data_IF_112422816753
#
_entry.id   IF_112422816753
#
_cell.length_a   1.000
_cell.length_b   1.000
_cell.length_c   1.000
_cell.angle_alpha   90.00
_cell.angle_beta   90.00
_cell.angle_gamma   90.00
#
_symmetry.space_group_name_H-M   'P 1'
#
loop_
_entity.id
_entity.type
_entity.pdbx_description
1 polymer ?
#
# COMPACT_ATOMS: atom_id res chain seq x y z
N UNK A 1 -18.62 6.30 -4.99
CA UNK A 1 -17.20 5.42 -4.01
C UNK A 1 -15.99 5.58 -4.69
N UNK A 2 -15.15 5.90 -4.10
CA UNK A 2 -13.98 6.31 -4.55
C UNK A 2 -12.90 5.38 -4.12
N UNK A 3 -12.22 5.17 -5.33
CA UNK A 3 -11.43 4.05 -5.73
C UNK A 3 -9.86 4.48 -5.09
N UNK A 4 -9.36 3.86 -4.01
CA UNK A 4 -7.84 4.17 -3.22
C UNK A 4 -6.81 3.12 -3.65
N UNK A 5 -5.57 3.18 -3.84
CA UNK A 5 -4.47 2.52 -4.23
C UNK A 5 -3.82 2.17 -2.64
N UNK A 6 -4.12 0.94 -1.94
CA UNK A 6 -2.91 1.12 -0.91
C UNK A 6 -1.64 0.41 -0.82
N UNK A 7 -0.60 1.05 -0.46
CA UNK A 7 0.65 0.86 -0.42
C UNK A 7 1.10 -0.03 0.83
N UNK A 8 2.03 -0.51 1.00
CA UNK A 8 2.41 -1.81 2.10
C UNK A 8 2.53 -1.04 3.23
N UNK A 9 3.06 0.61 2.91
CA UNK A 9 3.25 0.99 4.65
C UNK A 9 2.34 1.72 5.19
N UNK A 10 0.96 1.41 4.28
CA UNK A 10 -0.53 1.42 4.70
C UNK A 10 -1.28 0.31 5.32
N UNK A 11 -0.80 -0.96 5.00
CA UNK A 11 -1.48 -2.10 4.79
C UNK A 11 -0.82 -3.06 6.19
N UNK A 12 0.47 -2.92 6.53
CA UNK A 12 0.97 -3.09 7.54
C UNK A 12 0.52 -2.46 8.67
N UNK A 13 0.00 -1.51 8.98
CA UNK A 13 -0.47 -0.88 10.02
C UNK A 13 -1.86 -1.33 10.44
N UNK A 14 -2.73 -2.10 9.56
CA UNK A 14 -3.65 -3.10 10.06
C UNK A 14 -3.67 -4.17 10.67
N UNK A 15 -2.26 -4.68 10.99
CA UNK A 15 -1.86 -5.60 11.47
C UNK A 15 -0.77 -5.59 12.88
N UNK A 16 -0.21 -4.59 12.68
CA UNK A 16 0.76 -4.04 13.74
C UNK A 16 0.33 -2.65 13.92
N UNK A 17 0.79 -2.25 15.17
CA UNK A 17 0.06 -0.92 15.89
C UNK A 17 1.40 -0.30 15.71
N UNK A 18 1.48 0.91 14.75
CA UNK A 18 2.15 2.40 14.11
C UNK A 18 1.49 3.57 14.19
N UNK A 19 2.34 4.59 14.79
CA UNK A 19 1.66 5.87 13.94
C UNK A 19 0.79 5.51 12.75
N UNK A 20 -0.65 6.36 13.25
CA UNK A 20 -1.82 6.28 12.43
C UNK A 20 -1.75 5.18 11.69
N UNK A 21 -2.10 4.25 12.63
CA UNK A 21 -2.23 2.99 12.72
C UNK A 21 -4.95 3.30 12.90
N UNK A 22 -4.99 4.14 13.87
CA UNK A 22 -6.14 4.58 13.54
C UNK A 22 -6.84 5.18 12.67
N UNK A 23 -6.14 5.87 11.43
CA UNK A 23 -6.39 6.63 10.33
C UNK A 23 -6.94 5.13 9.22
N UNK A 24 -5.47 4.49 9.54
CA UNK A 24 -5.31 3.49 8.34
C UNK A 24 -6.62 2.71 8.72
N UNK A 25 -6.90 2.04 10.33
CA UNK A 25 -8.60 1.15 10.43
C UNK A 25 -9.75 2.17 10.07
N UNK A 26 -9.70 3.22 9.80
CA UNK A 26 -10.73 4.29 9.16
C UNK A 26 -10.58 4.07 7.84
N UNK A 27 -9.97 3.65 7.30
CA UNK A 27 -10.12 3.02 5.46
C UNK A 27 -10.83 1.58 5.38
N UNK A 28 -10.66 1.05 6.43
CA UNK A 28 -11.42 -0.07 6.32
C UNK A 28 -13.11 -0.10 6.64
N UNK A 29 -13.29 1.05 7.56
CA UNK A 29 -14.83 1.36 7.92
C UNK A 29 -15.39 2.00 6.53
N UNK A 30 -14.90 2.98 6.44
CA UNK A 30 -15.11 3.60 5.07
C UNK A 30 -15.32 2.69 3.85
N UNK A 31 -16.11 3.27 3.09
CA UNK A 31 -16.48 2.29 1.96
C UNK A 31 -15.45 2.33 0.47
N UNK A 32 -14.28 3.12 0.69
CA UNK A 32 -13.72 3.26 -0.84
C UNK A 32 -13.48 1.89 -1.35
N UNK A 33 -13.18 1.65 -2.77
CA UNK A 33 -12.77 0.40 -3.26
C UNK A 33 -11.29 0.54 -3.13
N UNK A 34 -10.94 -0.33 -2.39
CA UNK A 34 -9.03 -0.81 -2.14
C UNK A 34 -8.91 -1.95 -3.48
N UNK A 35 -7.66 -1.04 -4.22
CA UNK A 35 -7.16 -1.74 -4.74
C UNK A 35 -5.46 -1.90 -4.36
N UNK A 36 -4.58 -3.09 -5.20
CA UNK A 36 -3.32 -3.15 -4.71
C UNK A 36 -2.78 -4.00 -5.96
N UNK A 37 -1.87 -3.79 -6.29
CA UNK A 37 -0.83 -4.74 -7.07
C UNK A 37 -0.36 -6.25 -6.15
N UNK A 38 -0.29 -7.50 -7.09
CA UNK A 38 0.07 -8.51 -6.23
C UNK A 38 1.44 -8.38 -5.32
N UNK A 39 1.99 -7.26 -5.73
CA UNK A 39 3.48 -7.31 -4.79
C UNK A 39 2.86 -6.85 -3.75
N UNK A 40 2.03 -6.01 -3.33
CA UNK A 40 1.75 -6.25 -1.95
C UNK A 40 2.26 -6.58 -1.14
N UNK A 41 1.73 -8.46 -1.02
CA UNK A 41 1.95 -9.54 -0.37
C UNK A 41 3.11 -9.87 -0.10
N UNK A 42 3.84 -9.76 -1.15
CA UNK A 42 5.12 -10.14 -0.96
C UNK A 42 5.67 -8.95 0.01
N UNK A 43 5.46 -7.97 -0.49
CA UNK A 43 5.78 -6.33 1.19
C UNK A 43 5.76 -6.71 2.03
N UNK A 44 4.24 -6.72 2.43
CA UNK A 44 3.36 -7.02 3.70
C UNK A 44 4.05 -7.96 4.59
N UNK A 45 4.10 -9.23 3.70
CA UNK A 45 4.42 -10.32 4.52
C UNK A 45 6.24 -10.00 4.73
N UNK A 46 6.92 -9.61 4.27
CA UNK A 46 8.32 -8.75 4.34
C UNK A 46 8.54 -8.22 5.86
N UNK A 47 7.42 -7.29 5.65
CA UNK A 47 7.25 -6.39 7.01
C UNK A 47 6.82 -6.98 7.90
N UNK A 48 5.59 -7.89 7.94
CA UNK A 48 5.35 -8.48 9.11
C UNK A 48 6.52 -9.28 9.33
N UNK A 49 7.23 -9.85 8.85
CA UNK A 49 8.47 -11.08 9.21
C UNK A 49 9.42 -9.77 9.99
N UNK A 50 9.86 -8.51 9.60
CA UNK A 50 10.48 -8.28 10.22
C UNK A 50 9.98 -7.43 11.59
N UNK A 51 8.43 -7.17 11.80
CA UNK A 51 7.37 -7.67 12.93
C UNK A 51 7.87 -8.89 14.01
N UNK A 52 7.76 -9.46 13.76
CA UNK A 52 8.31 -10.67 14.48
C UNK A 52 9.31 -11.03 14.72
N UNK A 53 10.35 -10.14 14.08
CA UNK A 53 11.85 -10.55 14.06
C UNK A 53 12.27 -10.11 15.74
N UNK A 54 11.31 -8.63 15.73
CA UNK A 54 11.67 -7.54 16.70
C UNK A 54 10.60 -8.05 17.92
N UNK A 55 10.09 -8.93 17.93
CA UNK A 55 9.11 -9.84 18.96
C UNK A 55 7.81 -8.81 19.32
N UNK A 56 7.28 -8.62 18.15
CA UNK A 56 6.26 -7.19 18.48
C UNK A 56 4.97 -7.86 17.56
N UNK A 57 5.13 -8.91 16.95
CA UNK A 57 4.02 -9.73 16.63
C UNK A 57 3.79 -11.44 16.75
N UNK A 58 3.40 -12.20 16.63
CA UNK A 58 3.53 -13.47 17.27
C UNK A 58 3.56 -14.49 15.36
N UNK A 59 4.59 -15.24 15.43
CA UNK A 59 4.05 -15.84 13.69
C UNK A 59 2.66 -16.34 13.73
N UNK A 60 1.46 -16.83 14.55
CA UNK A 60 0.07 -16.57 13.97
C UNK A 60 -0.31 -15.77 13.69
N UNK A 61 -0.09 -14.27 14.37
CA UNK A 61 -0.64 -13.20 13.99
C UNK A 61 -0.27 -13.06 12.43
N UNK A 62 0.73 -13.00 11.54
CA UNK A 62 1.71 -13.02 10.82
C UNK A 62 0.68 -14.18 9.58
N UNK A 63 0.65 -15.12 10.14
CA UNK A 63 -0.42 -16.40 9.01
C UNK A 63 -1.94 -15.36 9.06
N UNK A 64 -2.88 -14.86 10.23
CA UNK A 64 -3.70 -14.13 10.31
C UNK A 64 -4.09 -13.03 9.39
N UNK A 65 -2.78 -12.29 9.10
CA UNK A 65 -2.26 -10.94 8.17
C UNK A 65 -2.61 -11.46 6.80
N UNK A 66 -1.71 -12.05 6.39
CA UNK A 66 -1.44 -12.95 5.40
C UNK A 66 -2.83 -13.40 4.81
N UNK A 67 -3.45 -14.16 5.28
CA UNK A 67 -4.75 -14.52 5.00
C UNK A 67 -5.95 -13.81 4.68
N UNK A 68 -6.11 -12.13 5.95
CA UNK A 68 -6.93 -11.32 6.15
C UNK A 68 -6.58 -10.31 4.56
N UNK A 69 -5.32 -10.25 4.20
CA UNK A 69 -5.57 -8.94 3.48
C UNK A 69 -6.17 -9.55 1.79
N UNK A 70 -6.18 -10.96 1.83
CA UNK A 70 -6.55 -11.50 0.35
C UNK A 70 -8.07 -11.11 0.28
N UNK A 71 -8.77 -10.87 1.31
CA UNK A 71 -10.52 -10.54 1.31
C UNK A 71 -10.37 -8.99 1.75
N UNK A 72 -9.37 -8.20 2.20
CA UNK A 72 -9.20 -6.79 2.97
C UNK A 72 -9.41 -5.85 1.05
N UNK A 73 -8.21 -6.48 0.35
CA UNK A 73 -8.61 -5.87 -1.07
C UNK A 73 -9.39 -6.40 -1.93
N UNK A 74 -10.04 -5.50 -2.75
CA UNK A 74 -10.90 -5.78 -3.34
C UNK A 74 -10.68 -6.28 -4.64
N UNK A 75 -9.95 -5.83 -5.05
CA UNK A 75 -9.54 -5.72 -6.19
C UNK A 75 -7.89 -5.34 -6.68
N UNK A 76 -7.79 -6.96 -6.99
CA UNK A 76 -6.08 -7.16 -7.08
C UNK A 76 -5.47 -7.08 -8.38
N UNK A 77 -4.56 -6.20 -9.15
CA UNK A 77 -3.85 -6.56 -10.05
C UNK A 77 -2.36 -7.37 -10.38
N UNK A 78 -1.98 -7.66 -11.63
CA UNK A 78 -1.04 -8.09 -11.19
C UNK A 78 -0.02 -7.66 -11.92
N UNK A 79 1.32 -7.59 -11.37
CA UNK A 79 2.57 -7.16 -10.71
C UNK A 79 2.71 -6.12 -12.37
N UNK A 80 3.20 -7.56 -12.54
CA UNK A 80 3.75 -7.88 -14.43
C UNK A 80 3.10 -6.77 -15.40
N UNK A 81 1.94 -6.62 -15.27
CA UNK A 81 0.86 -5.69 -16.25
C UNK A 81 1.45 -4.48 -15.88
N UNK A 82 1.88 -3.84 -14.88
CA UNK A 82 2.39 -2.39 -14.30
C UNK A 82 3.73 -2.28 -14.66
N UNK A 83 4.46 -3.12 -15.03
CA UNK A 83 5.84 -3.29 -14.67
C UNK A 83 6.25 -1.91 -15.68
N UNK A 84 5.96 -2.05 -17.02
CA UNK A 84 6.55 -0.96 -18.26
C UNK A 84 5.90 0.40 -17.41
N UNK A 85 4.94 0.54 -17.49
CA UNK A 85 4.52 1.89 -16.61
C UNK A 85 5.44 2.02 -15.33
N UNK A 86 5.50 1.14 -14.70
CA UNK A 86 6.36 1.59 -13.37
C UNK A 86 7.96 1.91 -13.67
N UNK A 87 8.30 1.52 -14.91
CA UNK A 87 9.49 2.12 -14.66
C UNK A 87 9.92 2.72 -15.62
N UNK A 88 8.52 3.38 -16.46
CA UNK A 88 9.02 4.73 -17.04
C UNK A 88 8.73 5.49 -15.98
N UNK A 89 7.93 5.53 -15.16
CA UNK A 89 7.59 6.28 -13.47
C UNK A 89 9.45 6.44 -12.85
N UNK A 90 10.16 5.32 -13.17
CA UNK A 90 11.00 4.81 -12.22
C UNK A 90 12.04 5.37 -12.92
N UNK A 91 12.19 5.88 -14.21
CA UNK A 91 13.08 6.70 -14.88
C UNK A 91 12.88 7.98 -14.59
N UNK A 92 11.71 8.24 -14.84
CA UNK A 92 11.21 9.34 -14.63
C UNK A 92 11.77 10.63 -13.57
N UNK A 93 11.39 9.97 -12.15
CA UNK A 93 11.16 10.17 -10.83
C UNK A 93 12.78 9.61 -10.49
N UNK A 94 13.56 9.35 -10.88
CA UNK A 94 14.64 8.67 -10.31
C UNK A 94 14.15 7.90 -9.07
N UNK A 95 13.47 6.74 -9.25
CA UNK A 95 13.30 6.35 -7.80
C UNK A 95 12.79 4.79 -7.85
N UNK A 96 13.13 3.42 -7.17
CA UNK A 96 13.03 2.35 -7.10
C UNK A 96 11.80 1.86 -8.28
N UNK A 97 11.64 1.07 -8.50
CA UNK A 97 10.85 0.66 -9.49
C UNK A 97 9.39 0.00 -8.64
N UNK A 98 9.75 -0.68 -7.31
CA UNK A 98 8.69 -1.26 -6.42
C UNK A 98 7.51 -0.42 -6.15
N UNK A 99 8.44 0.76 -5.24
CA UNK A 99 7.16 1.77 -5.45
C UNK A 99 6.47 2.40 -6.38
N UNK A 100 7.20 2.44 -7.38
CA UNK A 100 6.44 2.77 -8.62
C UNK A 100 5.24 2.26 -9.39
N UNK A 101 5.42 0.63 -8.98
CA UNK A 101 4.22 0.02 -9.19
C UNK A 101 3.04 0.30 -8.97
N UNK A 102 2.99 0.84 -7.95
CA UNK A 102 2.00 1.34 -6.94
C UNK A 102 1.08 3.12 -7.67
N UNK A 103 2.17 3.87 -7.92
CA UNK A 103 1.63 4.72 -8.51
C UNK A 103 1.34 4.39 -10.15
N UNK A 104 1.82 3.73 -10.53
CA UNK A 104 1.51 2.96 -11.78
C UNK A 104 0.08 2.15 -11.91
N UNK A 105 -0.48 2.12 -10.48
CA UNK A 105 -1.95 1.55 -10.72
C UNK A 105 -2.56 2.62 -10.27
N UNK A 106 -2.32 3.37 -9.90
CA UNK A 106 -2.87 4.60 -9.05
C UNK A 106 -3.36 5.52 -10.65
N UNK A 107 -1.82 5.60 -11.57
CA UNK A 107 -2.58 5.92 -12.58
C UNK A 107 -3.64 5.49 -13.85
N UNK A 108 -3.21 3.86 -13.58
CA UNK A 108 -4.53 3.38 -14.42
C UNK A 108 -5.70 3.39 -14.03
N UNK A 109 -6.05 3.62 -13.05
CA UNK A 109 -6.97 3.77 -12.43
C UNK A 109 -7.83 4.63 -12.14
N UNK A 110 -6.96 6.33 -12.18
CA UNK A 110 -7.61 7.61 -12.28
C UNK A 110 -7.95 7.46 -11.04
N UNK A 111 -6.93 6.89 -9.60
CA UNK A 111 -7.05 7.16 -8.57
C UNK A 111 -6.12 7.33 -7.92
N UNK A 112 -6.07 7.73 -6.33
CA UNK A 112 -5.27 8.01 -5.61
C UNK A 112 -4.91 6.97 -4.58
N UNK A 113 -3.14 7.04 -4.64
CA UNK A 113 -2.27 5.43 -4.06
C UNK A 113 -2.31 6.66 -2.38
N UNK A 114 -3.08 6.00 -1.45
CA UNK A 114 -2.12 6.43 -0.19
C UNK A 114 -1.13 5.54 0.91
N UNK A 115 -0.17 6.66 1.07
CA UNK A 115 0.54 5.73 1.59
C UNK A 115 1.09 6.91 3.03
N UNK A 116 1.96 6.01 3.52
CA UNK A 116 3.07 6.39 4.98
C UNK A 116 4.61 6.61 5.04
N UNK A 117 4.81 6.38 3.22
CA UNK A 117 6.36 6.50 2.91
C UNK A 117 6.39 7.96 2.57
N UNK A 118 7.50 8.81 3.67
CA UNK A 118 7.71 10.16 3.57
C UNK A 118 8.34 10.01 2.33
N UNK A 119 9.18 9.28 1.65
CA UNK A 119 10.09 9.65 0.38
C UNK A 119 9.15 9.41 -1.11
N UNK A 120 8.22 7.99 -1.38
CA UNK A 120 7.14 8.93 -1.59
C UNK A 120 6.64 9.93 -1.92
N UNK A 121 6.42 10.31 -1.22
CA UNK A 121 5.16 11.65 -0.91
C UNK A 121 6.45 12.57 -1.29
N UNK A 122 7.35 12.80 -1.57
CA UNK A 122 8.18 14.08 -1.74
C UNK A 122 8.48 13.56 -3.25
N UNK A 123 8.54 12.55 -3.84
CA UNK A 123 8.77 12.41 -5.49
C UNK A 123 7.72 12.32 -6.33
N UNK A 124 6.37 11.60 -5.78
CA UNK A 124 5.53 11.09 -6.61
C UNK A 124 4.96 12.67 -7.35
N UNK A 125 4.06 12.34 -8.71
CA UNK A 125 3.08 13.18 -9.01
C UNK A 125 2.21 13.63 -8.40
N UNK A 126 2.05 15.42 -8.23
CA UNK A 126 1.44 15.91 -7.69
C UNK A 126 -0.37 15.43 -7.82
N UNK A 127 -0.82 15.02 -6.93
CA UNK A 127 -2.45 14.37 -6.90
C UNK A 127 -2.05 12.84 -7.36
N UNK A 128 -1.33 11.97 -7.18
CA UNK A 128 -1.22 10.40 -7.54
C UNK A 128 -1.33 10.29 -6.09
N UNK A 129 -0.98 10.78 -5.40
CA UNK A 129 -0.73 10.35 -4.10
C UNK A 129 -0.92 11.51 -2.56
N UNK A 130 -1.63 10.58 -1.46
CA UNK A 130 -1.84 11.14 -0.80
C UNK A 130 -1.13 10.59 0.47
N UNK A 131 -1.09 11.39 1.71
CA UNK A 131 -0.09 10.88 3.18
C UNK A 131 -1.53 10.49 3.72
N UNK A 132 -0.99 9.20 4.56
CA UNK A 132 -2.02 8.29 5.21
C UNK A 132 -2.64 9.31 6.38
N UNK A 133 -1.79 10.36 7.06
CA UNK A 133 -2.20 11.19 8.05
C UNK A 133 -3.25 12.20 7.25
N UNK A 134 -3.17 12.65 6.08
CA UNK A 134 -4.13 13.56 5.88
C UNK A 134 -5.43 13.52 5.07
N UNK A 135 -5.56 11.72 5.19
CA UNK A 135 -6.53 10.73 4.38
C UNK A 135 -8.02 11.32 5.33
N UNK A 136 -9.25 11.60 4.88
CA UNK A 136 -10.47 11.61 5.35
C UNK A 136 -11.38 10.85 4.03
N UNK A 137 -12.15 10.32 4.97
CA UNK A 137 -13.22 9.65 4.18
C UNK A 137 -13.89 10.89 2.67
#
# INVERSE_FOLDING_TARGET
>A
MTDLVIDASVAIKWYVREEDSEIAHRILVSPPRLHAPVLLRLELANGLWKNWRRKLITIGQVGEATASIDRTIGAWRETERLLEAALKLSFDLDHAVYDCIYLALAQQLNAVCVTADKRLLSIAPKGLVVALADWTP
#
